data_IF_023191197857
#
_entry.id   IF_023191197857
#
_cell.length_a   1.000
_cell.length_b   1.000
_cell.length_c   1.000
_cell.angle_alpha   90.00
_cell.angle_beta   90.00
_cell.angle_gamma   90.00
#
_symmetry.space_group_name_H-M   'P 1'
#
loop_
_entity.id
_entity.type
_entity.pdbx_description
1 polymer ?
#
# COMPACT_ATOMS: atom_id res chain seq x y z
N UNK A 1 4.31 -11.24 -14.96
CA UNK A 1 2.98 -11.34 -14.35
C UNK A 1 2.53 -10.99 -13.32
N UNK A 2 3.48 -10.55 -11.88
CA UNK A 2 2.73 -9.53 -11.08
C UNK A 2 2.99 -8.22 -11.29
N UNK A 3 4.12 -7.76 -11.74
CA UNK A 3 4.14 -6.53 -12.59
C UNK A 3 3.06 -5.94 -13.06
N UNK A 4 2.34 -6.96 -13.79
CA UNK A 4 1.13 -7.05 -14.31
C UNK A 4 -0.31 -6.37 -13.29
N UNK A 5 -0.19 -7.23 -12.49
CA UNK A 5 -1.46 -6.76 -11.37
C UNK A 5 -1.67 -5.62 -10.76
N UNK A 6 -0.30 -5.11 -10.57
CA UNK A 6 -0.30 -3.70 -9.54
C UNK A 6 -0.53 -2.54 -10.94
N UNK A 7 -0.10 -2.90 -11.85
CA UNK A 7 -0.08 -2.14 -13.47
C UNK A 7 -0.80 -0.97 -13.42
N UNK A 8 -2.22 -0.65 -13.00
CA UNK A 8 -2.87 0.24 -13.12
C UNK A 8 -3.04 1.21 -11.43
N UNK A 9 -2.36 0.58 -10.28
CA UNK A 9 -2.17 1.42 -8.98
C UNK A 9 -1.00 2.28 -8.71
N UNK A 10 -0.60 3.58 -9.05
CA UNK A 10 0.20 4.47 -8.61
C UNK A 10 -0.41 5.35 -7.67
N UNK A 11 0.88 5.23 -6.42
CA UNK A 11 0.68 6.12 -5.30
C UNK A 11 1.56 7.81 -5.77
N UNK A 12 1.11 8.52 -6.51
CA UNK A 12 1.11 9.98 -6.51
C UNK A 12 2.07 10.85 -5.20
N UNK A 13 0.85 11.04 -4.46
CA UNK A 13 1.36 11.57 -3.07
C UNK A 13 0.50 10.89 -1.88
N UNK A 14 1.20 10.84 -0.48
CA UNK A 14 0.53 10.74 0.78
C UNK A 14 1.12 12.20 1.72
N UNK A 15 0.51 12.23 1.90
CA UNK A 15 0.02 13.82 3.29
C UNK A 15 -0.20 13.02 4.84
N UNK A 16 0.31 13.53 5.52
CA UNK A 16 -0.03 12.91 6.68
C UNK A 16 -0.13 13.98 7.56
N UNK A 17 -1.12 14.33 8.41
CA UNK A 17 -1.57 15.33 9.10
C UNK A 17 -2.72 15.08 10.46
N UNK A 18 -2.63 15.76 11.34
CA UNK A 18 -3.16 14.98 12.77
C UNK A 18 -4.03 14.16 12.55
N UNK A 19 -2.72 13.01 13.04
CA UNK A 19 -2.74 11.55 12.94
C UNK A 19 -3.74 11.06 11.76
N UNK A 20 -3.64 11.39 10.80
CA UNK A 20 -4.55 10.75 9.56
C UNK A 20 -3.31 10.87 8.15
N UNK A 21 -3.61 10.14 7.59
CA UNK A 21 -2.62 9.62 6.38
C UNK A 21 -3.54 9.65 5.39
N UNK A 22 -3.50 10.56 3.82
CA UNK A 22 -4.01 10.69 3.03
C UNK A 22 -3.11 10.11 1.73
N UNK A 23 -3.73 9.11 0.71
CA UNK A 23 -3.16 8.08 0.06
C UNK A 23 -3.67 8.77 -1.23
N UNK A 24 -3.20 9.24 -1.63
CA UNK A 24 -3.64 9.78 -3.34
C UNK A 24 -3.17 8.94 -4.32
N UNK A 25 -4.02 8.04 -5.12
CA UNK A 25 -3.28 7.18 -6.39
C UNK A 25 -3.97 7.37 -7.40
N UNK A 26 -3.55 6.98 -8.65
CA UNK A 26 -4.18 6.62 -9.82
C UNK A 26 -4.25 5.05 -9.92
N UNK A 27 -5.97 4.84 -9.75
CA UNK A 27 -6.72 3.41 -10.68
C UNK A 27 -6.82 3.83 -11.73
N UNK A 28 -6.22 2.75 -12.79
CA UNK A 28 -6.41 3.31 -14.07
C UNK A 28 -6.08 4.32 -14.62
N UNK A 29 -7.55 4.73 -15.19
CA UNK A 29 -7.32 6.23 -15.47
C UNK A 29 -7.84 7.44 -14.37
N UNK A 30 -8.32 6.69 -13.42
CA UNK A 30 -8.97 7.72 -12.60
C UNK A 30 -8.03 8.14 -11.14
N UNK A 31 -8.36 9.09 -10.29
CA UNK A 31 -7.78 10.22 -9.00
C UNK A 31 -8.24 9.30 -8.43
N UNK A 32 -8.04 8.72 -7.42
CA UNK A 32 -8.51 8.22 -6.15
C UNK A 32 -7.84 8.96 -4.15
N UNK A 33 -8.72 8.71 -3.36
CA UNK A 33 -8.10 8.98 -2.05
C UNK A 33 -8.33 8.11 -1.13
N UNK A 34 -7.29 7.51 -0.35
CA UNK A 34 -7.89 6.20 0.82
C UNK A 34 -6.80 7.58 1.99
N UNK A 35 -8.02 6.95 3.02
CA UNK A 35 -7.70 7.92 4.18
C UNK A 35 -7.81 6.80 5.42
N UNK A 36 -6.56 7.14 6.06
CA UNK A 36 -6.63 6.33 7.04
C UNK A 36 -6.60 6.96 8.55
N UNK A 37 -6.99 6.95 9.34
CA UNK A 37 -7.51 7.83 10.43
C UNK A 37 -6.27 7.05 11.79
N UNK A 38 -5.79 7.86 12.68
CA UNK A 38 -5.96 7.19 13.86
C UNK A 38 -4.14 7.11 13.57
N UNK A 39 -3.66 7.24 12.74
CA UNK A 39 -1.88 6.82 12.27
C UNK A 39 -1.30 7.59 13.05
N UNK A 40 -0.51 6.55 14.03
CA UNK A 40 0.75 7.05 14.65
C UNK A 40 2.25 7.52 13.67
N UNK A 41 2.16 6.61 12.63
CA UNK A 41 3.68 6.87 12.06
C UNK A 41 3.31 6.57 10.46
N UNK A 42 3.98 6.85 9.85
CA UNK A 42 4.13 6.53 8.14
C UNK A 42 5.64 6.72 7.72
N UNK A 43 5.92 5.38 7.04
CA UNK A 43 6.94 5.90 6.13
C UNK A 43 7.10 4.86 4.80
N UNK A 44 7.87 5.53 3.84
CA UNK A 44 7.82 4.77 2.32
C UNK A 44 9.01 3.99 2.02
N UNK A 45 9.16 3.30 1.64
CA UNK A 45 10.46 2.75 1.66
C UNK A 45 10.30 1.72 0.30
N UNK A 46 11.68 2.16 -0.82
CA UNK A 46 11.57 1.11 -2.24
C UNK A 46 12.02 -0.53 -1.56
N UNK A 47 10.96 -1.20 -2.28
CA UNK A 47 11.23 -2.65 -1.96
C UNK A 47 11.79 -3.78 -2.80
N UNK A 48 12.92 -4.23 -2.84
CA UNK A 48 13.77 -4.91 -3.84
C UNK A 48 13.06 -6.38 -4.08
N UNK A 49 12.90 -6.82 -4.53
CA UNK A 49 11.24 -7.80 -5.13
C UNK A 49 11.89 -9.14 -4.43
N UNK A 50 12.77 -9.78 -4.48
CA UNK A 50 13.15 -10.82 -4.03
C UNK A 50 12.73 -11.97 -3.07
N UNK A 51 11.99 -11.36 -1.91
CA UNK A 51 11.38 -11.85 -1.04
C UNK A 51 9.64 -12.10 -1.69
N UNK A 52 8.78 -11.39 -2.36
CA UNK A 52 7.72 -11.03 -2.41
C UNK A 52 6.96 -12.06 -3.89
N UNK A 53 8.16 -12.38 -4.47
CA UNK A 53 7.22 -13.24 -5.63
C UNK A 53 6.77 -14.76 -5.44
N UNK A 54 7.40 -15.39 -4.25
CA UNK A 54 6.63 -16.89 -3.85
C UNK A 54 5.63 -16.54 -3.14
N UNK A 55 5.25 -15.01 -2.22
CA UNK A 55 4.42 -15.08 -1.38
C UNK A 55 3.29 -14.67 -2.43
N UNK A 56 3.34 -13.84 -3.45
CA UNK A 56 2.15 -13.32 -4.32
C UNK A 56 1.80 -14.56 -5.27
N UNK A 57 2.44 -15.35 -5.80
CA UNK A 57 2.35 -16.26 -6.38
C UNK A 57 1.19 -16.83 -6.16
N UNK A 58 1.06 -16.75 -4.64
CA UNK A 58 -0.31 -17.93 -3.74
C UNK A 58 -1.58 -17.14 -3.63
N UNK A 59 -1.69 -15.83 -3.89
CA UNK A 59 -2.83 -14.66 -3.87
C UNK A 59 -3.94 -14.58 -5.00
N UNK A 60 -5.11 -15.22 -4.60
CA UNK A 60 -5.60 -14.96 -6.01
C UNK A 60 -6.06 -13.47 -5.51
N UNK A 61 -5.83 -12.68 -6.44
CA UNK A 61 -5.72 -10.36 -6.66
C UNK A 61 -6.82 -10.16 -7.81
N UNK A 62 -7.96 -10.00 -6.81
CA UNK A 62 -8.96 -9.04 -7.07
C UNK A 62 -8.82 -7.32 -7.15
N UNK A 63 -7.92 -6.60 -8.01
CA UNK A 63 -8.12 -5.46 -8.46
C UNK A 63 -7.73 -4.26 -7.16
N UNK A 64 -8.11 -4.78 -5.90
CA UNK A 64 -7.80 -3.31 -4.92
C UNK A 64 -7.31 -4.27 -3.38
N UNK A 65 -8.03 -5.70 -2.72
CA UNK A 65 -8.00 -5.82 -1.72
C UNK A 65 -7.08 -6.56 -1.35
N UNK A 66 -5.86 -6.34 -1.81
CA UNK A 66 -4.47 -7.40 -2.00
C UNK A 66 -3.29 -6.44 -1.90
N UNK A 67 -3.62 -4.79 -1.94
CA UNK A 67 -2.62 -4.16 -1.87
C UNK A 67 -2.57 -3.52 -0.31
N UNK A 68 -3.31 -3.81 0.36
CA UNK A 68 -3.38 -3.57 1.86
C UNK A 68 -3.20 -4.91 2.47
N UNK A 69 -2.27 -4.84 3.39
CA UNK A 69 -2.10 -6.25 4.04
C UNK A 69 -1.91 -5.55 5.73
N UNK A 70 -2.75 -5.93 6.36
CA UNK A 70 -2.54 -5.99 7.75
C UNK A 70 -2.02 -6.92 8.62
N UNK A 71 -0.95 -6.45 9.38
CA UNK A 71 -0.17 -7.06 10.48
C UNK A 71 -0.61 -6.25 11.96
N UNK A 72 -1.35 -7.44 12.50
CA UNK A 72 -2.54 -7.35 13.97
C UNK A 72 -1.13 -6.88 14.67
N UNK A 73 -0.42 -8.06 14.43
CA UNK A 73 0.57 -7.71 15.80
C UNK A 73 1.38 -6.30 15.94
N UNK A 74 1.95 -6.28 15.12
CA UNK A 74 2.70 -4.57 14.93
C UNK A 74 1.86 -3.39 15.04
N UNK A 75 0.41 -3.62 15.03
CA UNK A 75 -0.77 -3.06 14.07
C UNK A 75 -0.24 -1.95 13.39
N UNK A 76 0.29 -2.47 12.29
CA UNK A 76 0.52 -1.91 10.90
C UNK A 76 -0.09 -2.35 9.43
N UNK A 77 -0.13 -1.42 8.97
CA UNK A 77 -0.70 -1.59 7.70
C UNK A 77 0.45 -1.58 5.98
N UNK A 78 0.39 -2.27 5.80
CA UNK A 78 1.54 -2.50 4.50
C UNK A 78 0.83 -1.82 2.72
N UNK A 79 0.88 -1.09 2.46
CA UNK A 79 0.49 -0.87 0.85
C UNK A 79 1.71 -1.02 0.22
N UNK A 80 1.83 -1.89 -1.51
CA UNK A 80 2.20 -2.09 -2.26
C UNK A 80 1.75 -1.43 -3.75
N UNK A 81 2.44 -0.18 -4.31
CA UNK A 81 2.07 0.38 -5.93
C UNK A 81 2.71 0.02 -6.58
N UNK A 82 2.39 0.58 -8.08
CA UNK A 82 2.70 -0.54 -9.22
C UNK A 82 4.18 -0.24 -9.55
N UNK A 83 4.85 0.67 -8.61
CA UNK A 83 6.13 1.00 -8.72
C UNK A 83 7.16 0.05 -7.79
N UNK A 84 6.87 -0.99 -6.98
CA UNK A 84 7.05 -1.39 -5.98
C UNK A 84 7.46 -0.96 -4.64
N UNK A 85 6.75 0.48 -4.45
CA UNK A 85 6.89 1.09 -3.32
C UNK A 85 5.97 0.66 -2.62
N UNK A 86 6.97 0.65 -1.17
CA UNK A 86 6.06 -0.27 0.14
C UNK A 86 5.67 0.74 0.66
N UNK A 87 4.73 1.13 1.46
CA UNK A 87 4.46 2.17 2.33
C UNK A 87 3.61 1.19 3.76
N UNK A 88 4.21 2.07 4.53
CA UNK A 88 3.88 1.29 5.96
C UNK A 88 3.74 2.01 6.73
N UNK A 89 2.28 2.10 7.38
CA UNK A 89 1.49 2.57 7.76
C UNK A 89 1.41 2.05 9.71
N UNK A 90 1.23 2.90 10.79
CA UNK A 90 1.25 2.35 12.25
C UNK A 90 -0.01 2.95 12.55
N UNK A 91 -0.48 2.05 13.56
CA UNK A 91 -1.37 3.03 14.21
C UNK A 91 -1.30 3.09 15.59
N UNK A 92 -1.81 4.17 16.35
CA UNK A 92 -1.82 4.23 17.11
C UNK A 92 -3.02 2.68 18.12
N UNK A 93 -2.45 2.24 19.60
CA UNK A 93 -3.08 1.52 19.82
C UNK A 93 -5.25 1.30 20.07
#
# INVERSE_FOLDING_TARGET
MLKQKFKNIFIKKCRYKDTKLYIYYRHKNNSKCLVFSNVKSFKSVFSELYCYDSLLKKLEINEFSNMINRNYKDNEVYIIDGLWMRYIIKFND
#
